data_IF_416244821946
#
_entry.id   IF_416244821946
#
_cell.length_a   1.000
_cell.length_b   1.000
_cell.length_c   1.000
_cell.angle_alpha   90.00
_cell.angle_beta   90.00
_cell.angle_gamma   90.00
#
_symmetry.space_group_name_H-M   'P 1'
#
loop_
_entity.id
_entity.type
_entity.pdbx_description
1 polymer ?
#
# COMPACT_ATOMS: atom_id res chain seq x y z
N UNK A 1 -18.31 21.91 -5.39
CA UNK A 1 -17.63 21.33 -6.55
C UNK A 1 -16.38 20.82 -6.42
N UNK A 2 -15.78 20.09 -6.10
CA UNK A 2 -14.35 19.75 -6.32
C UNK A 2 -13.41 20.44 -7.09
N UNK A 3 -14.05 20.18 -8.46
CA UNK A 3 -13.38 21.41 -9.47
C UNK A 3 -12.93 22.65 -9.25
N UNK A 4 -13.81 23.39 -8.32
CA UNK A 4 -13.49 24.45 -7.64
C UNK A 4 -12.26 24.49 -6.96
N UNK A 5 -11.62 23.72 -6.37
CA UNK A 5 -9.81 23.14 -5.74
C UNK A 5 -8.99 23.50 -6.48
N UNK A 6 -8.91 23.19 -7.98
CA UNK A 6 -8.38 22.79 -8.65
C UNK A 6 -8.40 22.06 -10.11
N UNK A 7 -7.97 23.09 -11.02
CA UNK A 7 -7.82 22.10 -12.40
C UNK A 7 -7.07 20.88 -12.38
N UNK A 8 -6.33 20.41 -11.28
CA UNK A 8 -5.75 19.44 -11.70
C UNK A 8 -6.37 18.22 -10.99
N UNK A 9 -7.44 18.38 -10.07
CA UNK A 9 -8.49 17.81 -9.49
C UNK A 9 -9.31 16.65 -10.23
N UNK A 10 -9.89 15.75 -10.48
CA UNK A 10 -10.63 15.32 -11.05
C UNK A 10 -11.38 14.38 -10.76
N UNK A 11 -12.27 14.48 -10.63
CA UNK A 11 -13.88 13.93 -9.93
C UNK A 11 -14.03 12.50 -10.71
N UNK A 12 -13.87 11.69 -10.64
CA UNK A 12 -14.94 9.97 -11.31
C UNK A 12 -15.62 9.56 -10.40
N UNK A 13 -16.74 9.37 -11.02
CA UNK A 13 -18.21 9.04 -10.14
C UNK A 13 -18.49 7.57 -10.69
N UNK A 14 -18.25 6.65 -10.55
CA UNK A 14 -18.54 4.98 -10.98
C UNK A 14 -19.72 4.68 -11.22
N UNK A 15 -20.83 5.06 -10.48
CA UNK A 15 -22.35 5.03 -10.31
C UNK A 15 -22.53 3.52 -9.69
N UNK A 16 -21.77 2.60 -9.50
CA UNK A 16 -21.68 1.83 -8.56
C UNK A 16 -20.83 1.32 -7.46
N UNK A 17 -20.75 0.45 -6.72
CA UNK A 17 -19.25 0.09 -5.94
C UNK A 17 -18.67 -0.61 -6.09
N UNK A 18 -17.62 -0.63 -7.03
CA UNK A 18 -16.57 -1.02 -8.14
C UNK A 18 -16.01 -2.11 -6.70
N UNK A 19 -16.01 -1.93 -5.47
CA UNK A 19 -14.68 -2.30 -5.16
C UNK A 19 -13.32 -1.95 -4.94
N UNK A 20 -12.86 -2.12 -4.15
CA UNK A 20 -11.50 -1.38 -4.20
C UNK A 20 -10.57 -1.22 -4.94
N UNK A 21 -9.77 -2.33 -5.49
CA UNK A 21 -9.25 -2.54 -6.35
C UNK A 21 -9.30 -2.48 -7.74
N UNK A 22 -10.55 -2.61 -8.40
CA UNK A 22 -11.50 -1.84 -9.71
C UNK A 22 -11.54 -0.86 -9.79
N UNK A 23 -11.65 -0.07 -8.06
CA UNK A 23 -11.73 1.71 -8.75
C UNK A 23 -10.50 2.12 -8.55
N UNK A 24 -9.59 1.87 -7.98
CA UNK A 24 -8.25 2.59 -7.92
C UNK A 24 -7.45 1.86 -9.70
N UNK A 25 -8.19 0.83 -9.92
CA UNK A 25 -7.75 0.53 -12.02
C UNK A 25 -7.80 1.17 -12.77
N UNK A 26 -8.79 2.52 -12.55
CA UNK A 26 -9.20 2.90 -13.34
C UNK A 26 -8.21 4.03 -13.34
N UNK A 27 -7.25 4.67 -12.21
CA UNK A 27 -6.85 5.91 -11.81
C UNK A 27 -5.40 4.79 -12.83
N UNK A 28 -5.34 3.52 -12.46
CA UNK A 28 -3.67 2.99 -12.67
C UNK A 28 -3.71 2.94 -14.14
N UNK A 29 -4.64 2.51 -15.07
CA UNK A 29 -5.12 2.51 -16.29
C UNK A 29 -4.65 4.13 -17.29
N UNK A 30 -5.27 5.15 -16.26
CA UNK A 30 -5.17 6.32 -16.77
C UNK A 30 -3.49 6.93 -16.99
N UNK A 31 -2.72 6.35 -15.23
CA UNK A 31 -1.32 6.52 -15.16
C UNK A 31 -0.10 5.86 -15.96
N UNK A 32 -0.99 4.78 -16.87
CA UNK A 32 -0.61 3.67 -17.52
C UNK A 32 -0.26 4.29 -19.09
N UNK A 33 -1.20 5.05 -19.42
CA UNK A 33 -1.68 5.37 -20.68
C UNK A 33 -1.05 7.11 -20.84
N UNK A 34 -0.88 7.79 -19.36
CA UNK A 34 -0.11 9.02 -19.46
C UNK A 34 1.11 8.86 -19.71
N UNK A 35 2.00 7.38 -19.79
CA UNK A 35 3.70 7.36 -19.06
C UNK A 35 4.12 7.89 -17.93
N UNK A 36 3.20 8.24 -17.12
CA UNK A 36 3.61 9.21 -15.55
C UNK A 36 4.99 8.02 -15.18
N UNK A 37 5.83 8.57 -14.25
CA UNK A 37 6.63 7.62 -13.72
C UNK A 37 6.32 6.93 -12.46
N UNK A 38 5.75 7.66 -11.84
CA UNK A 38 4.62 6.95 -10.57
C UNK A 38 3.47 7.00 -10.32
N UNK A 39 2.70 6.07 -10.05
CA UNK A 39 1.39 5.95 -9.06
C UNK A 39 1.03 6.14 -7.73
N UNK A 40 0.21 6.87 -6.91
CA UNK A 40 -0.20 6.59 -5.72
C UNK A 40 -1.60 6.06 -5.52
N UNK A 41 -1.79 5.34 -5.00
CA UNK A 41 -2.93 4.72 -4.21
C UNK A 41 -3.24 5.71 -2.62
N UNK A 42 -3.85 6.25 -2.28
CA UNK A 42 -4.02 6.44 -0.55
C UNK A 42 -5.39 6.29 -0.02
N UNK A 43 -5.62 5.96 0.74
CA UNK A 43 -6.67 5.72 1.43
C UNK A 43 -7.43 7.58 1.69
N UNK A 44 -8.70 8.21 1.93
CA UNK A 44 -9.01 9.28 2.08
C UNK A 44 -9.00 10.27 3.56
N UNK A 45 -8.22 9.58 4.43
CA UNK A 45 -8.01 9.70 5.81
C UNK A 45 -6.46 9.34 6.22
N UNK A 46 -5.86 9.26 5.39
CA UNK A 46 -4.34 9.50 5.27
C UNK A 46 -3.96 11.16 5.28
N UNK A 47 -3.48 11.30 6.39
CA UNK A 47 -2.38 13.06 6.19
C UNK A 47 -1.41 13.32 5.53
N UNK A 48 -0.53 13.78 5.23
CA UNK A 48 0.87 14.18 4.80
C UNK A 48 1.44 15.13 4.58
N UNK A 49 2.33 15.48 4.74
CA UNK A 49 3.12 17.13 5.14
C UNK A 49 3.54 17.09 3.62
N UNK A 50 3.56 18.61 3.42
CA UNK A 50 4.11 19.16 2.03
C UNK A 50 5.71 18.45 1.37
N UNK A 51 5.76 17.97 0.70
CA UNK A 51 6.64 17.10 -0.19
C UNK A 51 6.93 15.84 -0.49
N UNK A 52 6.37 15.19 0.31
CA UNK A 52 5.98 13.95 0.62
C UNK A 52 6.05 12.95 -0.51
N UNK A 53 5.72 13.27 -1.51
CA UNK A 53 5.75 12.77 -3.09
C UNK A 53 7.08 13.20 -3.53
N UNK A 54 7.75 13.61 -3.25
CA UNK A 54 9.31 14.25 -3.83
C UNK A 54 10.46 13.27 -3.11
N UNK A 55 9.88 13.01 -2.01
CA UNK A 55 10.81 12.16 -1.17
C UNK A 55 10.80 10.99 -1.63
N UNK A 56 9.47 10.41 -2.18
CA UNK A 56 9.20 8.93 -2.21
C UNK A 56 9.63 8.81 -3.60
N UNK A 57 9.38 10.36 -4.58
CA UNK A 57 9.87 9.83 -5.95
C UNK A 57 11.42 10.05 -5.71
N UNK A 58 12.04 10.73 -5.33
CA UNK A 58 13.60 10.49 -5.01
C UNK A 58 13.88 10.09 -4.35
N UNK A 59 13.76 9.26 -3.78
CA UNK A 59 13.83 7.45 -2.95
C UNK A 59 14.30 6.75 -4.20
N UNK A 60 12.90 6.75 -4.69
CA UNK A 60 12.66 5.47 -5.83
C UNK A 60 13.44 5.55 -7.27
N UNK A 61 13.73 6.83 -7.03
CA UNK A 61 14.74 7.47 -8.56
C UNK A 61 16.04 6.60 -7.91
N UNK A 62 16.77 6.55 -6.80
CA UNK A 62 18.12 5.93 -6.42
C UNK A 62 18.00 5.05 -5.97
N UNK A 63 16.84 3.71 -6.35
CA UNK A 63 16.82 2.63 -6.33
C UNK A 63 15.89 2.03 -7.36
N UNK A 64 16.39 2.07 -8.12
CA UNK A 64 15.80 1.37 -9.25
C UNK A 64 15.31 -0.08 -9.11
N UNK A 65 15.32 -0.97 -8.19
CA UNK A 65 15.07 -2.21 -7.95
C UNK A 65 13.37 -1.78 -7.52
N UNK A 66 13.39 -0.77 -6.55
CA UNK A 66 11.61 -0.28 -5.97
C UNK A 66 10.58 -0.04 -6.77
N UNK A 67 9.71 -1.27 -6.80
CA UNK A 67 8.50 -1.24 -7.36
C UNK A 67 7.53 -0.67 -6.49
N UNK A 68 7.62 -0.86 -5.46
CA UNK A 68 6.56 -0.14 -4.33
C UNK A 68 7.36 0.18 -3.37
N UNK A 69 6.62 1.54 -2.58
CA UNK A 69 7.24 1.91 -1.48
C UNK A 69 6.28 2.62 -0.67
N UNK A 70 6.03 2.21 0.69
CA UNK A 70 5.15 2.47 1.63
C UNK A 70 5.80 3.28 2.75
N UNK A 71 5.36 4.55 2.99
CA UNK A 71 6.32 5.50 4.18
C UNK A 71 5.57 5.03 5.66
N UNK A 72 5.95 5.23 6.75
CA UNK A 72 5.57 4.98 8.25
C UNK A 72 4.01 5.86 8.48
N UNK A 73 2.91 5.19 8.64
CA UNK A 73 1.77 5.94 8.81
C UNK A 73 2.27 5.36 10.39
N UNK A 74 1.66 7.32 11.52
CA UNK A 74 1.18 7.15 12.50
C UNK A 74 0.01 7.70 12.59
N UNK A 75 0.01 7.17 14.18
CA UNK A 75 -1.50 7.54 14.44
C UNK A 75 -1.36 9.01 15.10
N UNK A 76 -2.71 10.17 15.37
CA UNK A 76 -2.57 10.84 15.54
C UNK A 76 -2.02 11.65 17.34
N UNK A 77 -1.96 10.12 17.90
CA UNK A 77 -1.27 10.21 19.04
C UNK A 77 0.16 9.77 18.82
N UNK A 78 0.98 9.72 17.87
CA UNK A 78 2.21 8.95 18.02
C UNK A 78 2.37 7.48 17.73
N UNK A 79 1.43 6.88 17.96
CA UNK A 79 1.56 5.27 17.86
C UNK A 79 1.81 4.93 15.87
N UNK A 80 2.42 3.74 16.00
CA UNK A 80 2.79 3.17 14.95
C UNK A 80 1.27 2.47 13.96
N UNK A 81 1.23 2.68 13.04
CA UNK A 81 -0.02 1.58 12.21
C UNK A 81 0.58 0.62 11.95
N UNK A 82 0.32 -0.65 12.44
CA UNK A 82 1.76 -1.75 11.62
C UNK A 82 1.14 -2.44 10.43
N UNK A 83 1.46 -1.97 9.26
CA UNK A 83 0.88 -2.04 8.05
C UNK A 83 1.87 -2.71 7.16
N UNK A 84 2.83 -3.03 7.67
CA UNK A 84 3.45 -4.11 7.20
C UNK A 84 3.68 -5.92 7.60
N UNK A 85 2.99 -6.54 6.60
CA UNK A 85 2.73 -8.34 6.81
C UNK A 85 3.64 -9.19 5.83
N UNK A 86 3.36 -10.38 6.91
CA UNK A 86 4.31 -11.37 6.09
C UNK A 86 3.33 -11.96 4.79
N UNK A 87 3.16 -12.78 4.47
CA UNK A 87 2.51 -13.34 3.58
C UNK A 87 1.75 -14.25 4.09
N UNK A 88 0.75 -14.34 4.60
CA UNK A 88 -0.58 -15.21 5.15
C UNK A 88 -0.22 -16.75 5.21
N UNK A 89 -0.36 -17.45 6.13
CA UNK A 89 0.14 -18.85 5.82
C UNK A 89 -1.68 -19.27 6.03
N UNK A 90 -1.82 -20.45 6.11
CA UNK A 90 -3.51 -20.92 6.16
C UNK A 90 -4.06 -21.21 7.88
N UNK A 91 -3.01 -21.05 8.22
CA UNK A 91 -2.96 -20.64 10.03
C UNK A 91 -3.38 -19.57 10.72
N UNK A 92 -2.53 -18.54 9.18
CA UNK A 92 -3.36 -17.37 9.89
C UNK A 92 -4.63 -16.77 9.13
N UNK A 93 -4.83 -17.38 8.45
CA UNK A 93 -6.47 -17.49 7.93
C UNK A 93 -7.52 -18.08 8.51
N UNK A 94 -7.32 -19.23 8.72
CA UNK A 94 -8.00 -20.15 9.45
C UNK A 94 -8.11 -20.45 11.14
N UNK A 95 -6.45 -19.98 11.63
CA UNK A 95 -6.27 -20.71 12.56
C UNK A 95 -7.40 -19.60 13.94
N UNK A 96 -7.37 -18.25 13.46
CA UNK A 96 -7.90 -16.75 14.07
C UNK A 96 -9.57 -17.33 14.06
N UNK A 97 -9.84 -17.79 13.33
CA UNK A 97 -11.45 -18.05 13.66
C UNK A 97 -11.24 -19.28 14.47
N UNK A 98 -10.80 -20.32 14.43
CA UNK A 98 -11.55 -21.82 15.14
C UNK A 98 -10.34 -21.80 16.20
N UNK A 99 -9.54 -21.29 16.58
CA UNK A 99 -8.60 -21.23 17.81
C UNK A 99 -8.50 -19.97 18.95
N UNK A 100 -9.49 -20.14 19.68
CA UNK A 100 -9.60 -19.15 20.64
C UNK A 100 -8.38 -18.48 21.38
N UNK A 101 -7.70 -18.48 21.40
CA UNK A 101 -6.24 -18.44 22.22
C UNK A 101 -5.39 -17.29 22.37
N UNK A 102 -5.61 -15.99 23.18
CA UNK A 102 -5.42 -14.93 23.25
C UNK A 102 -3.85 -14.76 23.24
N UNK A 103 -3.02 -15.74 23.28
CA UNK A 103 -1.36 -15.31 24.25
C UNK A 103 -0.57 -15.83 22.63
N UNK A 104 -1.50 -17.05 22.16
CA UNK A 104 -0.47 -17.65 20.93
C UNK A 104 -1.20 -16.54 19.62
N UNK A 105 -2.19 -15.97 19.54
CA UNK A 105 -2.89 -14.99 18.39
C UNK A 105 -1.53 -13.72 18.79
N UNK A 106 -1.76 -13.50 19.77
CA UNK A 106 -1.07 -12.10 20.25
C UNK A 106 0.80 -12.19 20.09
N UNK A 107 1.70 -13.50 19.56
CA UNK A 107 3.11 -13.96 19.42
C UNK A 107 2.85 -14.04 18.12
N UNK A 108 1.60 -14.46 17.74
CA UNK A 108 1.42 -14.59 15.75
C UNK A 108 1.71 -13.16 15.05
N UNK A 109 0.91 -11.90 15.39
CA UNK A 109 0.39 -10.77 14.89
C UNK A 109 1.69 -10.17 15.65
N UNK A 110 2.53 -10.34 16.30
CA UNK A 110 3.43 -9.28 16.35
C UNK A 110 4.80 -10.25 15.41
N UNK A 111 4.26 -11.39 14.86
CA UNK A 111 5.79 -12.01 14.01
C UNK A 111 4.99 -11.29 12.76
N UNK A 112 3.51 -11.75 12.07
CA UNK A 112 2.86 -11.39 11.15
C UNK A 112 3.19 -10.05 10.55
N UNK A 113 2.67 -9.15 11.82
CA UNK A 113 2.54 -7.32 11.29
C UNK A 113 4.05 -6.85 11.77
N UNK A 114 5.26 -7.60 11.62
CA UNK A 114 6.54 -7.64 11.69
C UNK A 114 6.77 -6.44 12.65
N UNK A 115 5.85 -6.33 14.03
CA UNK A 115 6.00 -5.78 15.01
C UNK A 115 7.38 -6.10 15.76
N UNK A 116 8.15 -6.98 15.98
CA UNK A 116 9.77 -6.92 16.10
C UNK A 116 10.47 -6.42 15.49
N UNK A 117 10.12 -5.91 14.11
CA UNK A 117 11.52 -4.91 13.18
C UNK A 117 11.43 -3.34 14.01
N UNK A 118 10.93 -3.38 15.03
CA UNK A 118 10.55 -1.55 15.57
C UNK A 118 9.98 -0.47 14.56
N UNK A 119 9.74 -0.95 13.52
CA UNK A 119 9.26 0.10 12.03
C UNK A 119 10.79 0.98 11.77
N UNK A 120 11.86 0.80 12.38
CA UNK A 120 12.51 2.11 12.25
C UNK A 120 13.79 1.98 11.50
N UNK A 121 13.88 0.94 10.33
CA UNK A 121 14.64 0.97 9.49
C UNK A 121 13.91 0.73 8.00
N UNK A 122 14.46 1.07 7.25
CA UNK A 122 13.84 0.55 5.71
C UNK A 122 14.32 -0.97 5.89
N UNK A 123 13.51 -1.36 4.97
CA UNK A 123 12.63 -2.93 5.29
C UNK A 123 11.90 -3.59 3.86
N UNK A 124 12.74 -4.45 3.25
CA UNK A 124 11.84 -5.25 2.29
C UNK A 124 10.81 -5.91 2.87
N UNK A 125 9.44 -5.56 2.49
CA UNK A 125 7.94 -6.20 3.27
C UNK A 125 7.02 -6.74 1.84
N UNK A 126 7.02 -8.21 2.57
CA UNK A 126 6.67 -8.97 1.32
C UNK A 126 4.88 -8.32 0.96
N UNK A 127 4.11 -7.93 1.79
CA UNK A 127 2.70 -7.53 1.82
C UNK A 127 2.61 -6.07 2.32
N UNK A 128 2.19 -4.82 1.60
CA UNK A 128 2.31 -3.75 2.17
C UNK A 128 0.58 -3.35 2.26
N UNK A 129 0.05 -2.47 3.08
CA UNK A 129 -0.91 -1.89 3.06
C UNK A 129 -1.62 -1.55 1.90
N UNK A 130 -2.72 -1.58 1.64
CA UNK A 130 -3.28 -0.86 0.48
C UNK A 130 -3.64 0.68 0.88
N UNK A 131 -3.86 1.11 2.10
CA UNK A 131 -3.86 2.69 2.98
C UNK A 131 -2.62 3.62 1.81
N UNK A 132 -1.22 3.42 1.74
CA UNK A 132 -0.31 3.73 0.98
C UNK A 132 0.16 3.20 0.18
N UNK A 133 0.04 3.09 -1.06
CA UNK A 133 1.04 2.39 -1.68
C UNK A 133 1.70 3.45 -2.81
N UNK A 134 2.81 4.08 -3.01
CA UNK A 134 3.40 4.67 -4.12
C UNK A 134 4.37 3.56 -5.36
N UNK A 135 3.88 3.54 -6.24
CA UNK A 135 4.36 2.79 -7.32
C UNK A 135 4.85 3.13 -8.14
N UNK A 136 5.99 2.58 -9.00
CA UNK A 136 6.57 2.55 -10.21
C UNK A 136 5.93 2.02 -11.26
N UNK A 137 5.27 3.07 -12.14
CA UNK A 137 4.15 2.79 -13.34
C UNK A 137 4.51 1.56 -14.14
N UNK A 138 5.87 1.84 -14.55
CA UNK A 138 6.64 0.37 -15.94
C UNK A 138 6.04 -1.04 -14.93
N UNK A 139 6.22 -1.04 -13.62
CA UNK A 139 6.01 -2.39 -12.98
C UNK A 139 4.70 -2.60 -12.94
N UNK A 140 4.03 -1.62 -12.90
CA UNK A 140 2.27 -1.70 -12.78
C UNK A 140 1.96 -1.79 -14.49
N UNK A 141 2.69 -1.69 -15.31
CA UNK A 141 2.57 -1.83 -16.64
C UNK A 141 2.42 -3.62 -17.29
N UNK A 142 3.87 -4.01 -16.29
CA UNK A 142 4.41 -5.27 -16.66
C UNK A 142 3.57 -6.38 -15.92
N UNK A 143 2.73 -6.14 -14.77
CA UNK A 143 1.98 -7.18 -14.03
C UNK A 143 0.28 -7.10 -13.89
N UNK A 144 0.11 -5.90 -14.09
CA UNK A 144 -1.43 -5.17 -14.40
C UNK A 144 -1.65 -4.06 -13.10
N UNK A 145 -2.68 -3.71 -12.79
CA UNK A 145 -3.31 -3.42 -11.43
C UNK A 145 -3.76 -4.41 -10.49
N UNK A 146 -4.37 -3.92 -9.35
CA UNK A 146 -5.20 -5.11 -8.95
C UNK A 146 -5.96 -5.91 -9.58
N UNK A 147 -6.16 -7.57 -8.57
CA UNK A 147 -7.20 -8.43 -9.34
C UNK A 147 -8.49 -8.00 -9.24
N UNK A 148 -9.10 -7.74 -9.92
CA UNK A 148 -10.76 -7.12 -9.83
C UNK A 148 -11.18 -8.21 -9.23
N UNK A 149 -10.75 -9.11 -8.88
CA UNK A 149 -11.89 -10.76 -8.38
C UNK A 149 -12.31 -10.64 -7.20
N UNK A 150 -10.89 -9.64 -6.17
CA UNK A 150 -10.78 -9.31 -4.91
C UNK A 150 -11.79 -8.11 -5.31
N UNK A 151 -13.08 -8.29 -4.31
CA UNK A 151 -14.20 -7.21 -4.17
C UNK A 151 -13.76 -6.20 -3.19
N UNK A 152 -13.30 -6.52 -2.10
CA UNK A 152 -12.47 -5.79 -0.35
C UNK A 152 -11.77 -7.00 0.13
N UNK A 153 -10.63 -6.80 0.44
CA UNK A 153 -9.39 -7.45 1.54
C UNK A 153 -8.86 -8.58 0.43
N UNK A 154 -7.27 -8.51 0.80
CA UNK A 154 -6.24 -9.20 0.38
C UNK A 154 -5.92 -8.75 -1.03
N UNK A 155 -6.53 -7.76 -1.73
CA UNK A 155 -5.81 -7.44 -3.49
C UNK A 155 -5.11 -6.30 -3.36
N UNK A 156 -4.34 -5.89 -1.70
CA UNK A 156 -3.38 -5.06 -1.38
C UNK A 156 -2.07 -6.48 -1.49
N UNK A 157 -2.37 -7.20 -0.63
CA UNK A 157 -1.44 -8.56 -0.40
C UNK A 157 -1.37 -9.42 -2.02
N UNK A 158 -1.92 -9.25 -2.81
CA UNK A 158 -1.82 -9.86 -4.24
C UNK A 158 -1.03 -8.93 -5.03
N UNK A 159 -1.54 -7.84 -5.03
CA UNK A 159 -0.72 -6.10 -5.31
C UNK A 159 0.79 -6.63 -5.12
N UNK A 160 0.97 -6.68 -4.34
CA UNK A 160 2.36 -6.58 -3.30
C UNK A 160 3.32 -7.73 -3.53
N UNK A 161 2.36 -9.01 -3.32
CA UNK A 161 3.05 -10.38 -4.17
C UNK A 161 3.71 -10.29 -5.34
N UNK A 162 2.40 -9.48 -6.79
CA UNK A 162 3.26 -10.21 -7.48
C UNK A 162 3.92 -8.88 -8.12
N UNK A 163 4.04 -7.77 -7.57
CA UNK A 163 4.92 -6.52 -7.63
C UNK A 163 6.23 -7.11 -7.35
N UNK A 164 6.33 -8.13 -6.38
CA UNK A 164 7.91 -8.51 -5.11
C UNK A 164 8.03 -9.68 -5.90
N UNK A 165 7.59 -10.33 -7.69
CA UNK A 165 8.06 -11.04 -8.78
C UNK A 165 8.95 -10.35 -9.15
N UNK A 166 9.02 -9.33 -9.74
CA UNK A 166 9.66 -8.98 -10.51
C UNK A 166 10.44 -7.37 -10.01
N UNK A 167 9.90 -6.90 -8.66
CA UNK A 167 10.62 -5.62 -8.02
C UNK A 167 10.73 -5.61 -6.82
N UNK A 168 11.28 -4.54 -6.10
CA UNK A 168 11.51 -4.86 -4.49
C UNK A 168 9.96 -3.73 -3.88
N UNK A 169 9.60 -4.48 -2.60
CA UNK A 169 8.54 -4.00 -1.98
C UNK A 169 9.11 -3.84 -0.73
N UNK A 170 9.53 -2.13 -0.04
CA UNK A 170 9.96 -1.61 0.38
C UNK A 170 9.15 -0.80 1.33
N UNK A 171 9.24 -0.96 2.83
CA UNK A 171 8.75 -0.18 3.80
C UNK A 171 9.83 1.24 4.38
N UNK A 172 9.75 2.44 4.29
CA UNK A 172 10.32 3.20 4.60
C UNK A 172 10.34 4.76 5.17
N UNK A 173 10.45 4.25 6.89
CA UNK A 173 10.70 4.85 7.68
C UNK A 173 11.14 6.24 7.96
N UNK A 174 11.70 6.45 7.08
CA UNK A 174 12.34 8.15 6.98
C UNK A 174 11.13 8.79 6.43
N UNK A 175 10.16 8.01 5.71
CA UNK A 175 9.15 9.18 5.31
C UNK A 175 8.05 8.77 5.82
N UNK A 176 7.36 9.94 6.55
CA UNK A 176 6.21 9.70 7.62
C UNK A 176 4.72 10.08 6.98
N UNK A 177 4.12 9.55 7.13
CA UNK A 177 2.40 10.36 6.95
C UNK A 177 1.73 9.95 8.53
N UNK A 178 0.05 10.54 8.89
CA UNK A 178 -0.50 10.88 9.49
C UNK A 178 -1.81 10.23 9.34
N UNK A 179 -2.35 8.98 9.90
CA UNK A 179 -3.71 8.79 9.83
C UNK A 179 -4.75 9.82 10.27
#
# INVERSE_FOLDING_TARGET
>A
SISVISDKIVYLFNGTNLGYGAAHNIGIKKAIEEKVAYHVVINPDISFSKGIFKSLAMYMGENHNCGLVMPKVVYPNGDIQYLCKLLPTPWDLFGRRFLPLKKYNRNRNYKYELIFSGYDKIMWVPSLSGCFMFMRVDVLRKIGGFDERFFMYAEDLDLSRRIGTISDTIFNPNIICLL
#
